data_IF_921218035950
#
_entry.id   IF_921218035950
#
_cell.length_a   1.000
_cell.length_b   1.000
_cell.length_c   1.000
_cell.angle_alpha   90.00
_cell.angle_beta   90.00
_cell.angle_gamma   90.00
#
_symmetry.space_group_name_H-M   'P 1'
#
loop_
_entity.id
_entity.type
_entity.pdbx_description
1 polymer ?
#
# COMPACT_ATOMS: atom_id res chain seq x y z
N UNK A 1 -2.24 16.31 -1.71
CA UNK A 1 -3.19 15.42 -2.19
C UNK A 1 -2.33 13.69 -2.26
N UNK A 2 -2.81 13.03 -1.08
CA UNK A 2 -1.84 11.91 -1.27
C UNK A 2 -2.39 11.00 -1.59
N UNK A 3 -2.09 10.00 -2.20
CA UNK A 3 -2.55 8.50 -3.13
C UNK A 3 -1.48 7.35 -2.44
N UNK A 4 -2.52 6.30 -1.93
CA UNK A 4 -2.02 5.26 -1.46
C UNK A 4 -2.00 4.21 -2.56
N UNK A 5 -1.48 3.49 -3.30
CA UNK A 5 -1.28 2.36 -3.56
C UNK A 5 -0.90 1.12 -2.94
N UNK A 6 -1.15 0.01 -3.04
CA UNK A 6 -1.30 -0.78 -2.66
C UNK A 6 -1.31 -2.25 -2.89
N UNK A 7 0.32 -2.47 -3.43
CA UNK A 7 0.55 -4.32 -3.95
C UNK A 7 0.39 -5.45 -3.24
N UNK A 8 -0.53 -6.32 -3.50
CA UNK A 8 0.06 -7.26 -2.58
C UNK A 8 -0.67 -8.97 -3.52
N UNK A 9 -0.73 -9.99 -2.57
CA UNK A 9 -0.71 -11.43 -3.09
C UNK A 9 -2.41 -11.55 -3.34
N UNK A 10 -2.71 -11.99 -4.34
CA UNK A 10 -4.12 -11.99 -4.49
C UNK A 10 -5.07 -12.82 -3.21
N UNK A 11 -6.06 -11.67 -3.10
CA UNK A 11 -6.86 -12.24 -1.52
C UNK A 11 -8.12 -11.88 -2.03
N UNK A 12 -8.88 -13.03 -1.50
CA UNK A 12 -10.56 -12.04 -1.32
C UNK A 12 -11.16 -11.24 -0.37
N UNK A 13 -11.55 -10.28 -0.77
CA UNK A 13 -11.82 -9.06 0.49
C UNK A 13 -12.93 -8.93 0.19
N UNK A 14 -14.17 -9.10 0.98
CA UNK A 14 -15.56 -9.12 0.89
C UNK A 14 -15.82 -7.36 1.15
N UNK A 15 -17.06 -6.97 0.37
CA UNK A 15 -16.95 -5.22 0.33
C UNK A 15 -16.83 -4.37 1.46
N UNK A 16 -17.59 -5.22 2.89
CA UNK A 16 -17.86 -4.82 4.40
C UNK A 16 -16.47 -4.56 4.69
N UNK A 17 -15.21 -5.78 4.20
CA UNK A 17 -14.02 -5.57 4.80
C UNK A 17 -13.57 -4.44 3.95
N UNK A 18 -13.25 -4.16 2.86
CA UNK A 18 -13.17 -3.27 1.81
C UNK A 18 -13.41 -1.50 2.46
N UNK A 19 -14.79 -1.56 2.81
CA UNK A 19 -15.33 -0.48 2.94
C UNK A 19 -14.51 -0.08 4.40
N UNK A 20 -14.32 -0.83 5.45
CA UNK A 20 -13.64 -0.64 7.10
C UNK A 20 -12.37 -0.37 6.07
N UNK A 21 -11.72 -0.91 5.70
CA UNK A 21 -9.98 -0.48 5.42
C UNK A 21 -10.18 1.10 4.75
N UNK A 22 -10.87 0.75 3.53
CA UNK A 22 -10.96 2.53 3.15
C UNK A 22 -11.18 3.13 4.59
N UNK A 23 -11.74 3.08 5.19
CA UNK A 23 -12.44 4.15 6.53
C UNK A 23 -11.07 4.24 6.85
N UNK A 24 -10.70 3.51 7.78
CA UNK A 24 -9.31 3.56 8.79
C UNK A 24 -8.17 4.11 7.59
N UNK A 25 -7.91 3.65 7.17
CA UNK A 25 -7.14 4.40 6.31
C UNK A 25 -6.93 5.71 5.77
N UNK A 26 -8.19 6.22 5.01
CA UNK A 26 -8.32 7.66 4.54
C UNK A 26 -8.31 8.61 6.16
N UNK A 27 -8.75 8.56 7.39
CA UNK A 27 -8.65 8.97 8.30
C UNK A 27 -6.93 8.65 8.66
N UNK A 28 -6.74 7.59 8.68
CA UNK A 28 -5.46 7.92 9.34
C UNK A 28 -4.03 9.13 8.28
N UNK A 29 -4.58 9.09 6.79
CA UNK A 29 -4.02 9.75 5.91
C UNK A 29 -4.17 11.15 6.18
N UNK A 30 -5.55 11.46 6.36
CA UNK A 30 -6.12 13.10 6.32
C UNK A 30 -5.18 13.43 8.00
N UNK A 31 -5.21 12.51 8.80
CA UNK A 31 -4.85 13.00 10.44
C UNK A 31 -3.15 13.60 10.02
N UNK A 32 -2.68 12.74 9.00
CA UNK A 32 -1.08 12.64 9.01
C UNK A 32 -0.87 13.78 7.79
N UNK A 33 -1.41 13.57 7.14
CA UNK A 33 -1.20 15.18 5.97
C UNK A 33 -1.89 16.37 5.72
N UNK A 34 -2.90 16.31 7.21
CA UNK A 34 -3.23 17.16 7.73
C UNK A 34 -3.85 17.84 6.03
N UNK A 35 -5.17 17.07 5.72
CA UNK A 35 -5.67 17.05 4.49
C UNK A 35 -7.33 16.73 4.45
N UNK A 36 -8.28 17.11 4.14
CA UNK A 36 -10.02 16.63 3.44
C UNK A 36 -9.72 15.50 3.33
N UNK A 37 -10.87 14.69 3.46
CA UNK A 37 -11.23 13.50 2.70
C UNK A 37 -10.87 13.33 1.17
N UNK A 38 -11.47 14.94 0.38
CA UNK A 38 -11.60 14.54 -1.29
C UNK A 38 -9.78 14.85 -1.60
N UNK A 39 -8.87 15.09 -1.00
CA UNK A 39 -7.15 15.26 -1.28
C UNK A 39 -7.00 13.66 -1.32
N UNK A 40 -8.01 12.61 -0.49
CA UNK A 40 -6.97 11.19 -0.31
C UNK A 40 -7.26 10.21 -1.40
N UNK A 41 -6.83 9.44 -2.12
CA UNK A 41 -7.04 8.30 -3.15
C UNK A 41 -6.19 6.69 -2.66
N UNK A 42 -6.90 5.79 -3.41
CA UNK A 42 -6.62 4.75 -2.36
C UNK A 42 -6.55 3.77 -3.42
N UNK A 43 -5.49 2.95 -3.84
CA UNK A 43 -5.59 2.01 -4.88
C UNK A 43 -5.01 0.40 -4.33
N UNK A 44 -5.74 -0.56 -5.11
CA UNK A 44 -5.22 -1.89 -4.55
C UNK A 44 -4.80 -2.69 -5.99
N UNK A 45 -3.78 -2.99 -5.76
CA UNK A 45 -3.54 -4.17 -6.77
C UNK A 45 -2.67 -5.26 -6.48
N UNK A 46 -3.33 -6.46 -7.38
CA UNK A 46 -3.14 -7.63 -6.70
C UNK A 46 -2.32 -8.48 -7.61
N UNK A 47 -1.04 -8.79 -6.94
CA UNK A 47 0.02 -9.15 -7.86
C UNK A 47 0.47 -10.97 -7.37
N UNK A 48 0.33 -11.15 -8.13
CA UNK A 48 0.50 -12.77 -8.54
C UNK A 48 2.29 -13.19 -7.52
N UNK A 49 1.44 -14.02 -6.62
CA UNK A 49 3.38 -14.62 -5.84
C UNK A 49 4.73 -14.87 -6.55
N UNK A 50 4.80 -15.39 -8.02
CA UNK A 50 5.26 -15.49 -8.59
C UNK A 50 6.03 -14.75 -9.63
N UNK A 51 4.98 -13.39 -9.56
CA UNK A 51 5.57 -11.88 -9.99
C UNK A 51 6.40 -10.96 -9.01
N UNK A 52 6.09 -11.49 -8.09
CA UNK A 52 6.32 -10.80 -6.45
C UNK A 52 7.61 -10.22 -6.79
N UNK A 53 8.66 -11.14 -6.72
CA UNK A 53 10.21 -10.38 -6.51
C UNK A 53 10.67 -9.68 -7.89
N UNK A 54 10.08 -10.00 -9.01
CA UNK A 54 10.80 -9.27 -10.15
C UNK A 54 9.53 -7.95 -10.16
N UNK A 55 8.31 -7.52 -9.25
CA UNK A 55 7.56 -6.34 -9.33
C UNK A 55 7.67 -6.01 -8.29
N UNK A 56 7.60 -6.47 -7.18
CA UNK A 56 8.13 -5.95 -5.87
C UNK A 56 8.57 -5.29 -5.20
N UNK A 57 9.59 -6.43 -4.78
CA UNK A 57 10.87 -6.46 -4.65
C UNK A 57 11.72 -5.81 -4.88
N UNK A 58 11.60 -5.98 -6.19
CA UNK A 58 12.94 -4.77 -7.25
C UNK A 58 12.60 -3.29 -7.03
N UNK A 59 11.36 -3.20 -7.28
CA UNK A 59 10.66 -1.50 -6.81
C UNK A 59 10.80 -1.22 -5.53
N UNK A 60 11.25 -2.19 -4.34
CA UNK A 60 11.61 -1.75 -2.82
C UNK A 60 12.55 -1.24 -2.75
N UNK A 61 13.74 -2.35 -3.59
CA UNK A 61 15.15 -2.48 -3.52
C UNK A 61 15.92 -0.65 -3.86
N UNK A 62 15.02 -0.26 -5.21
CA UNK A 62 15.35 0.55 -6.27
C UNK A 62 14.71 1.80 -5.11
N UNK A 63 14.21 1.80 -4.38
CA UNK A 63 13.04 2.95 -3.61
C UNK A 63 13.41 2.86 -2.31
N UNK A 64 14.54 1.91 -1.33
CA UNK A 64 15.20 1.87 -0.30
C UNK A 64 14.44 3.15 0.69
N UNK A 65 15.55 4.31 -0.01
CA UNK A 65 15.41 5.84 0.74
C UNK A 65 13.89 6.68 1.26
N UNK A 66 13.47 5.62 0.49
CA UNK A 66 11.51 6.16 0.43
C UNK A 66 10.63 5.13 1.78
N UNK A 67 11.42 4.25 2.03
CA UNK A 67 10.59 3.11 2.84
C UNK A 67 10.49 3.52 4.12
N UNK A 68 9.26 3.68 4.95
CA UNK A 68 9.14 4.05 5.44
C UNK A 68 9.03 3.11 6.86
N UNK A 69 8.80 1.99 6.02
CA UNK A 69 8.67 0.23 6.88
C UNK A 69 9.27 -0.87 5.93
N UNK A 70 10.44 -1.25 5.90
CA UNK A 70 10.93 -2.78 5.49
C UNK A 70 10.03 -3.87 5.82
N UNK A 71 10.28 -4.24 4.87
CA UNK A 71 9.22 -6.03 4.56
C UNK A 71 10.03 -6.75 5.66
N UNK A 72 9.63 -7.30 6.33
CA UNK A 72 10.61 -8.39 7.43
C UNK A 72 11.28 -9.32 7.20
N UNK A 73 10.81 -10.26 5.76
CA UNK A 73 11.43 -10.95 4.58
C UNK A 73 12.31 -10.38 3.72
N UNK A 74 12.59 -9.18 4.07
CA UNK A 74 13.45 -8.85 3.01
C UNK A 74 14.56 -8.39 3.54
N UNK A 75 16.18 -9.13 2.85
CA UNK A 75 17.52 -8.98 3.52
C UNK A 75 18.21 -7.26 3.20
N UNK A 76 17.25 -6.83 2.74
CA UNK A 76 18.30 -5.17 2.35
C UNK A 76 18.88 -5.37 1.20
N UNK A 77 18.74 -6.25 0.06
CA UNK A 77 20.10 -6.44 -0.38
C UNK A 77 19.40 -5.80 -2.27
#
# INVERSE_FOLDING_TARGET
MPHVHIRHFPKDLPPERLAAFDEALTAAVMETFDVGEEAVSISLEPVAAEDWDGLVLTDIAARRELLLKAPGYWDGA
#
